data_IF_393780627078
#
_entry.id   IF_393780627078
#
_cell.length_a   1.000
_cell.length_b   1.000
_cell.length_c   1.000
_cell.angle_alpha   90.00
_cell.angle_beta   90.00
_cell.angle_gamma   90.00
#
_symmetry.space_group_name_H-M   'P 1'
#
loop_
_entity.id
_entity.type
_entity.pdbx_description
1 polymer ?
#
# COMPACT_ATOMS: atom_id res chain seq x y z
N UNK A 1 11.05 8.76 16.88
CA UNK A 1 11.64 7.78 17.04
C UNK A 1 10.77 6.21 16.51
N UNK A 2 11.52 5.03 16.08
CA UNK A 2 11.13 4.27 15.09
C UNK A 2 10.26 3.56 16.04
N UNK A 3 10.55 3.13 17.39
CA UNK A 3 10.25 2.29 18.02
C UNK A 3 8.75 2.27 18.48
N UNK A 4 8.24 3.32 18.27
CA UNK A 4 6.63 3.85 18.81
C UNK A 4 5.70 3.64 17.61
N UNK A 5 6.44 3.44 16.40
CA UNK A 5 5.62 3.62 15.18
C UNK A 5 4.48 2.53 14.80
N UNK A 6 4.69 1.38 15.82
CA UNK A 6 3.79 0.13 15.58
C UNK A 6 3.62 -0.41 16.55
N UNK A 7 3.39 0.79 18.07
CA UNK A 7 2.94 0.56 19.30
C UNK A 7 1.22 0.34 18.91
N UNK A 8 0.50 0.56 18.66
CA UNK A 8 -0.84 0.79 17.94
C UNK A 8 -1.56 -0.49 16.78
N UNK A 9 -0.20 -1.02 16.41
CA UNK A 9 -0.46 -1.39 14.94
C UNK A 9 0.22 -0.97 13.96
N UNK A 10 -0.11 -1.10 12.56
CA UNK A 10 -0.35 -0.22 11.44
C UNK A 10 -1.41 -0.45 10.10
N UNK A 11 -1.13 0.05 9.16
CA UNK A 11 -1.50 0.77 8.24
C UNK A 11 -0.90 0.14 7.13
N UNK A 12 -0.74 -0.78 6.27
CA UNK A 12 -0.50 -1.10 5.13
C UNK A 12 -0.92 -0.97 3.75
N UNK A 13 -0.49 -0.56 2.72
CA UNK A 13 -1.16 -0.29 1.51
C UNK A 13 -0.21 -0.93 0.19
N UNK A 14 -1.50 -1.71 -0.84
CA UNK A 14 -0.96 -2.14 -2.03
C UNK A 14 -1.47 -1.33 -3.09
N UNK A 15 -0.70 -0.58 -4.03
CA UNK A 15 -0.94 0.36 -4.87
C UNK A 15 -1.01 -0.89 -5.78
N UNK A 16 -2.66 -0.18 -6.68
CA UNK A 16 -2.72 -1.03 -8.12
C UNK A 16 -3.55 0.23 -9.03
N UNK A 17 -4.02 -0.11 -10.40
CA UNK A 17 -3.86 0.56 -11.43
C UNK A 17 -5.27 0.77 -11.14
N UNK A 18 -6.43 0.51 -10.65
CA UNK A 18 -7.48 0.68 -10.88
C UNK A 18 -8.15 0.93 -9.20
N UNK A 19 -7.15 0.60 -8.13
CA UNK A 19 -7.29 0.94 -6.86
C UNK A 19 -6.03 0.58 -5.74
N UNK A 20 -6.24 1.41 -4.40
CA UNK A 20 -5.75 1.01 -3.50
C UNK A 20 -6.17 0.34 -2.64
N UNK A 21 -5.33 -0.90 -2.23
CA UNK A 21 -5.69 -1.79 -1.12
C UNK A 21 -5.28 -1.93 0.20
N UNK A 22 -5.92 -1.40 1.55
CA UNK A 22 -5.46 -1.03 2.46
C UNK A 22 -5.46 -1.85 3.65
N UNK A 23 -4.51 -2.33 4.65
CA UNK A 23 -4.78 -3.53 5.50
C UNK A 23 -4.59 -2.77 6.90
N UNK A 24 -5.69 -2.68 7.38
CA UNK A 24 -5.18 -1.82 9.00
C UNK A 24 -5.07 -3.06 9.95
N UNK A 25 -4.17 -2.84 10.74
CA UNK A 25 -3.66 -4.51 11.89
C UNK A 25 -3.81 -3.94 13.33
N UNK A 26 -3.67 -4.36 14.43
CA UNK A 26 -3.56 -4.42 16.11
C UNK A 26 -1.82 -4.50 15.88
N UNK A 27 -1.44 -3.45 17.46
CA UNK A 27 -0.11 -4.44 17.84
C UNK A 27 0.46 -5.88 17.52
N UNK A 28 -0.66 -6.87 17.54
CA UNK A 28 -0.34 -8.21 17.44
C UNK A 28 0.26 -8.73 15.89
N UNK A 29 -0.60 -8.05 14.98
CA UNK A 29 -0.30 -8.07 13.59
C UNK A 29 -1.73 -8.90 13.24
N UNK A 30 -3.34 -8.72 13.83
CA UNK A 30 -4.36 -8.85 13.35
C UNK A 30 -5.03 -8.08 12.76
N UNK A 31 -6.03 -8.30 11.69
CA UNK A 31 -6.39 -7.47 10.76
C UNK A 31 -7.94 -7.25 11.44
N UNK A 32 -7.70 -5.87 11.70
CA UNK A 32 -8.94 -4.81 12.18
C UNK A 32 -9.61 -4.58 11.60
N UNK A 33 -8.84 -4.08 10.03
CA UNK A 33 -10.24 -3.40 8.80
C UNK A 33 -9.22 -3.65 7.48
N UNK A 34 -9.98 -3.89 6.57
CA UNK A 34 -10.01 -3.84 4.98
C UNK A 34 -10.55 -2.80 4.35
N UNK A 35 -10.07 -1.92 3.27
CA UNK A 35 -10.54 -0.89 2.75
C UNK A 35 -9.98 -0.63 1.51
N UNK A 36 -11.28 -0.94 0.53
CA UNK A 36 -10.35 -0.38 -1.00
C UNK A 36 -10.70 1.21 -1.42
N UNK A 37 -10.18 1.31 -2.16
CA UNK A 37 -10.05 3.01 -2.87
C UNK A 37 -9.84 2.99 -4.10
N UNK A 38 -10.92 3.10 -4.90
CA UNK A 38 -11.19 3.18 -6.42
C UNK A 38 -10.27 3.64 -7.11
N UNK A 39 -9.88 4.02 -7.93
CA UNK A 39 -8.98 5.02 -8.87
C UNK A 39 -9.77 4.63 -10.02
N UNK A 40 -10.60 6.16 -10.65
CA UNK A 40 -11.16 5.89 -12.22
C UNK A 40 -10.08 6.28 -13.18
N UNK A 41 -10.13 5.60 -13.79
CA UNK A 41 -8.80 5.35 -15.00
C UNK A 41 -9.71 6.35 -16.14
N UNK A 42 -10.85 6.24 -16.14
CA UNK A 42 -11.47 6.95 -17.29
C UNK A 42 -11.50 9.11 -17.15
N UNK A 43 -11.33 9.12 -15.66
CA UNK A 43 -10.92 10.62 -15.54
C UNK A 43 -9.82 11.48 -16.18
N UNK A 44 -10.27 12.57 -16.73
CA UNK A 44 -9.24 13.82 -16.95
C UNK A 44 -8.25 13.68 -15.89
N UNK A 45 -6.84 14.34 -16.65
CA UNK A 45 -5.73 14.51 -15.85
C UNK A 45 -5.58 14.95 -14.60
N UNK A 46 -6.65 16.30 -14.53
CA UNK A 46 -6.82 16.96 -13.76
C UNK A 46 -7.81 16.02 -12.14
N UNK A 47 -8.42 15.91 -12.94
CA UNK A 47 -9.82 14.82 -12.46
C UNK A 47 -8.99 13.59 -11.18
N UNK A 48 -8.39 12.92 -11.83
CA UNK A 48 -7.31 12.44 -11.39
C UNK A 48 -6.53 12.60 -10.50
N UNK A 49 -5.91 13.57 -10.83
CA UNK A 49 -4.99 14.51 -9.69
C UNK A 49 -5.54 14.82 -8.19
N UNK A 50 -6.70 15.23 -8.75
CA UNK A 50 -7.99 15.71 -7.09
C UNK A 50 -7.89 14.07 -7.06
N UNK A 51 -8.46 13.17 -7.23
CA UNK A 51 -8.67 11.95 -6.85
C UNK A 51 -7.68 11.33 -6.14
N UNK A 52 -6.70 11.49 -6.29
CA UNK A 52 -5.15 10.78 -5.87
C UNK A 52 -4.72 11.95 -4.40
N UNK A 53 -5.46 13.32 -4.87
CA UNK A 53 -4.83 13.87 -3.32
C UNK A 53 -5.89 13.46 -2.69
N UNK A 54 -7.10 13.53 -3.02
CA UNK A 54 -8.37 13.03 -1.94
C UNK A 54 -7.90 11.89 -0.79
N UNK A 55 -7.38 10.31 -2.41
CA UNK A 55 -7.19 9.70 -1.43
C UNK A 55 -5.78 9.60 -0.55
N UNK A 56 -4.89 10.28 -0.64
CA UNK A 56 -3.94 10.84 0.19
C UNK A 56 -4.28 11.33 1.49
N UNK A 57 -5.25 12.05 1.19
CA UNK A 57 -5.78 12.78 2.70
C UNK A 57 -6.73 11.62 3.30
N UNK A 58 -7.69 11.04 2.95
CA UNK A 58 -8.29 9.80 3.37
C UNK A 58 -6.67 8.61 4.08
N UNK A 59 -6.50 7.96 3.07
CA UNK A 59 -4.99 7.30 4.11
C UNK A 59 -4.31 8.41 5.26
N UNK A 60 -3.78 9.00 5.05
CA UNK A 60 -3.47 9.86 6.38
C UNK A 60 -4.12 9.86 7.36
N UNK A 61 -5.18 10.39 7.06
CA UNK A 61 -6.09 10.75 8.13
C UNK A 61 -6.75 9.18 9.46
N UNK A 62 -6.83 8.18 8.70
CA UNK A 62 -6.78 6.87 8.87
C UNK A 62 -5.71 6.45 9.99
N UNK A 63 -4.42 7.02 9.35
CA UNK A 63 -3.10 6.57 9.88
C UNK A 63 -3.16 7.39 11.43
N UNK A 64 -3.08 8.87 11.48
CA UNK A 64 -3.36 9.45 12.33
C UNK A 64 -3.71 9.50 13.40
N UNK A 65 -5.43 9.44 12.97
CA UNK A 65 -6.57 9.19 13.96
C UNK A 65 -6.56 8.02 14.90
N UNK A 66 -5.81 7.23 14.21
CA UNK A 66 -5.34 5.30 14.73
C UNK A 66 -3.94 5.53 15.57
N UNK A 67 -3.85 6.63 14.99
CA UNK A 67 -1.82 6.66 15.49
C UNK A 67 -0.89 5.58 15.39
N UNK A 68 -1.43 5.23 13.67
CA UNK A 68 -0.52 4.22 13.51
C UNK A 68 0.24 4.31 12.26
N UNK A 69 1.30 4.00 12.24
CA UNK A 69 2.37 4.61 10.40
C UNK A 69 2.07 3.34 9.64
N UNK A 70 1.94 4.21 8.38
CA UNK A 70 2.05 3.57 6.50
C UNK A 70 2.92 3.18 6.86
N UNK A 71 2.86 1.80 6.33
CA UNK A 71 3.42 0.77 5.72
C UNK A 71 3.39 0.94 3.91
N UNK A 72 4.44 1.22 3.37
CA UNK A 72 4.69 0.78 1.82
C UNK A 72 5.47 -0.21 1.35
N UNK A 73 5.41 -0.23 0.41
CA UNK A 73 6.71 -1.17 -0.30
C UNK A 73 7.73 -0.21 -1.08
N UNK A 74 9.13 -0.48 -0.59
CA UNK A 74 10.08 0.42 -1.38
C UNK A 74 10.44 0.00 -2.43
N UNK A 75 9.52 0.81 -3.60
CA UNK A 75 10.53 0.00 -5.13
C UNK A 75 10.98 1.57 -5.77
N UNK A 76 12.05 1.31 -5.92
CA UNK A 76 13.12 2.13 -6.72
C UNK A 76 12.36 2.20 -8.35
N UNK A 77 12.92 3.06 -8.93
CA UNK A 77 12.76 3.34 -10.49
C UNK A 77 12.90 2.00 -11.15
N UNK A 78 14.24 1.44 -11.00
CA UNK A 78 14.73 0.16 -11.86
C UNK A 78 13.92 -1.15 -11.09
N UNK A 79 13.45 -1.12 -10.10
CA UNK A 79 13.63 -2.11 -9.61
C UNK A 79 11.58 -2.33 -10.41
N UNK A 80 11.03 -1.72 -10.38
CA UNK A 80 9.78 -1.33 -11.16
C UNK A 80 9.56 -1.54 -12.52
N UNK A 81 10.96 -0.95 -13.51
CA UNK A 81 11.13 -1.40 -14.62
C UNK A 81 11.16 -2.81 -14.75
N UNK A 82 12.00 -3.59 -14.48
CA UNK A 82 12.43 -4.46 -14.45
C UNK A 82 11.52 -5.52 -14.09
N UNK A 83 10.49 -5.12 -12.91
CA UNK A 83 9.04 -6.23 -12.74
C UNK A 83 8.00 -5.84 -13.90
N UNK A 84 8.21 -5.00 -15.08
CA UNK A 84 6.87 -4.99 -15.79
C UNK A 84 7.58 -5.02 -17.02
N UNK A 85 8.74 -5.49 -16.97
CA UNK A 85 9.87 -6.16 -18.58
C UNK A 85 8.86 -7.69 -18.72
N UNK A 86 9.10 -7.94 -17.22
CA UNK A 86 8.29 -9.36 -17.16
C UNK A 86 6.81 -9.80 -17.17
N UNK A 87 6.20 -9.28 -17.81
CA UNK A 87 4.59 -9.19 -17.64
C UNK A 87 4.32 -9.76 -19.12
N UNK A 88 3.39 -10.63 -19.19
CA UNK A 88 2.68 -10.90 -20.32
C UNK A 88 1.92 -9.60 -20.72
N UNK A 89 2.31 -9.27 -22.21
CA UNK A 89 1.66 -7.71 -22.95
C UNK A 89 0.10 -8.32 -22.82
N UNK A 90 -0.62 -8.85 -22.20
CA UNK A 90 -2.10 -9.19 -22.03
C UNK A 90 -2.69 -8.42 -20.84
N UNK A 91 -1.35 -8.18 -19.83
CA UNK A 91 -1.59 -7.05 -18.43
C UNK A 91 -1.13 -6.07 -18.76
N UNK A 92 -1.83 -5.18 -19.62
CA UNK A 92 -1.14 -3.90 -20.27
C UNK A 92 -2.29 -2.85 -18.98
N UNK A 93 -2.66 -3.33 -18.69
CA UNK A 93 -3.92 -2.44 -17.23
C UNK A 93 -2.55 -2.29 -16.32
N UNK A 94 -1.21 -2.83 -16.43
CA UNK A 94 -0.23 -2.43 -15.03
C UNK A 94 -0.46 -0.91 -15.08
N UNK A 95 0.31 -0.42 -13.55
CA UNK A 95 0.33 0.28 -13.40
C UNK A 95 1.91 1.31 -13.87
N UNK A 96 1.85 2.22 -14.75
CA UNK A 96 3.41 2.37 -14.83
C UNK A 96 4.08 2.55 -13.79
N UNK A 97 5.41 3.09 -14.16
CA UNK A 97 6.53 2.95 -13.26
C UNK A 97 6.40 4.35 -12.50
N UNK A 98 5.76 5.10 -13.64
CA UNK A 98 5.64 6.54 -13.39
C UNK A 98 4.38 6.74 -12.32
N UNK A 99 3.87 6.18 -12.83
CA UNK A 99 2.12 6.60 -12.17
C UNK A 99 2.22 5.71 -10.61
N UNK A 100 2.84 4.92 -10.18
CA UNK A 100 3.32 4.10 -9.06
C UNK A 100 3.88 5.59 -7.97
N UNK A 101 5.05 5.76 -9.16
CA UNK A 101 5.70 6.43 -7.71
C UNK A 101 5.22 7.86 -7.66
N UNK A 102 4.47 8.23 -8.44
CA UNK A 102 3.73 9.68 -8.30
C UNK A 102 2.45 9.13 -7.28
N UNK A 103 2.03 8.37 -7.34
CA UNK A 103 0.57 8.21 -6.21
C UNK A 103 1.72 7.96 -4.90
N UNK A 104 2.44 6.82 -4.88
CA UNK A 104 3.17 7.13 -3.83
C UNK A 104 3.77 8.52 -2.98
N UNK A 105 4.36 9.37 -4.16
CA UNK A 105 5.34 10.56 -3.47
C UNK A 105 3.75 11.39 -3.09
N UNK A 106 2.55 11.43 -3.54
CA UNK A 106 1.75 12.11 -2.50
C UNK A 106 1.61 11.74 -1.55
N UNK A 107 0.77 10.26 -1.43
CA UNK A 107 0.59 9.75 -0.30
C UNK A 107 1.25 10.02 0.76
N UNK A 108 2.49 9.77 0.63
CA UNK A 108 4.41 9.91 1.55
C UNK A 108 3.95 11.13 2.00
N UNK A 109 4.13 12.38 1.01
CA UNK A 109 4.05 13.91 1.73
C UNK A 109 3.16 13.81 2.24
N UNK A 110 2.12 13.64 1.78
CA UNK A 110 0.88 14.03 2.80
C UNK A 110 0.89 13.61 4.04
N UNK A 111 1.68 12.17 4.18
CA UNK A 111 1.58 11.89 5.58
C UNK A 111 2.95 12.15 6.86
N UNK A 112 3.90 12.65 5.78
CA UNK A 112 4.65 13.39 6.37
C UNK A 112 4.87 15.06 6.96
N UNK A 113 3.63 15.18 6.33
CA UNK A 113 3.38 16.66 6.32
C UNK A 113 2.23 16.72 7.86
N UNK A 114 1.93 15.75 8.19
CA UNK A 114 1.05 15.39 9.28
C UNK A 114 1.54 14.67 10.50
N UNK A 115 2.76 14.71 10.41
CA UNK A 115 3.30 13.51 11.62
C UNK A 115 3.13 12.13 11.37
N UNK A 116 3.04 11.71 10.45
CA UNK A 116 2.89 10.30 9.75
C UNK A 116 3.89 9.63 9.41
N UNK A 117 4.29 8.86 10.39
CA UNK A 117 5.45 7.76 9.92
C UNK A 117 5.20 6.78 8.82
N UNK A 118 6.50 7.15 7.56
CA UNK A 118 6.29 6.22 6.48
C UNK A 118 7.32 5.44 6.97
N UNK A 119 7.02 3.92 6.74
CA UNK A 119 7.65 2.53 6.73
C UNK A 119 7.44 2.18 5.37
N UNK A 120 9.17 2.18 4.63
CA UNK A 120 9.61 0.75 3.80
C UNK A 120 9.85 -0.23 3.75
N UNK A 121 9.18 -1.14 3.36
CA UNK A 121 9.80 -2.30 2.98
C UNK A 121 9.84 -3.07 1.69
N UNK A 122 10.85 -3.94 2.17
CA UNK A 122 11.26 -4.61 1.00
C UNK A 122 10.12 -5.42 0.12
N UNK A 123 10.07 -4.91 -1.15
CA UNK A 123 8.70 -5.75 -2.09
C UNK A 123 8.45 -7.05 -2.75
N UNK A 124 9.86 -7.60 -2.15
CA UNK A 124 10.34 -8.95 -2.53
C UNK A 124 8.94 -10.34 -2.23
N UNK A 125 8.30 -10.87 -2.95
CA UNK A 125 7.24 -11.32 -2.83
C UNK A 125 6.02 -11.43 -1.91
N UNK A 126 6.18 -10.49 -1.32
CA UNK A 126 4.63 -9.93 -1.06
C UNK A 126 3.57 -10.35 -1.92
N UNK A 127 2.80 -10.09 -3.05
CA UNK A 127 2.01 -10.83 -3.69
C UNK A 127 2.11 -12.05 -3.79
N UNK A 128 2.96 -12.85 -3.49
CA UNK A 128 3.04 -14.53 -3.63
C UNK A 128 2.81 -14.78 -2.40
N UNK A 129 3.17 -14.49 -1.22
CA UNK A 129 3.25 -14.86 0.20
C UNK A 129 1.99 -14.48 0.70
N UNK A 130 1.16 -13.57 0.35
CA UNK A 130 0.32 -13.19 0.73
C UNK A 130 -0.88 -14.09 -0.46
N UNK A 131 -1.08 -14.23 -1.69
CA UNK A 131 -1.42 -15.21 -2.48
C UNK A 131 -1.51 -16.93 -1.79
N UNK A 132 -0.32 -17.42 -1.47
CA UNK A 132 -0.30 -18.57 -0.68
C UNK A 132 -1.12 -18.67 0.45
N UNK A 133 -0.35 -17.84 1.35
CA UNK A 133 -0.76 -17.78 2.60
C UNK A 133 -1.93 -17.41 3.54
N UNK A 134 -2.48 -16.21 2.81
CA UNK A 134 -3.32 -15.92 3.52
C UNK A 134 -4.93 -15.49 2.62
N UNK A 135 -4.95 -15.95 1.57
CA UNK A 135 -6.10 -16.06 0.17
C UNK A 135 -7.01 -16.99 1.37
N UNK A 136 -6.49 -18.31 1.44
CA UNK A 136 -7.21 -19.46 1.84
C UNK A 136 -7.39 -19.25 3.53
N UNK A 137 -6.71 -18.71 3.97
CA UNK A 137 -6.78 -18.62 5.44
C UNK A 137 -8.15 -17.63 5.81
N UNK A 138 -7.86 -16.68 5.80
CA UNK A 138 -8.54 -15.56 5.63
C UNK A 138 -9.61 -15.21 4.88
N UNK A 139 -9.98 -16.03 3.89
CA UNK A 139 -10.27 -15.51 2.42
C UNK A 139 -10.87 -14.06 2.08
N UNK A 140 -9.82 -13.73 1.95
CA UNK A 140 -9.50 -12.35 1.24
C UNK A 140 -8.73 -12.17 0.01
N UNK A 141 -9.22 -11.17 -1.21
CA UNK A 141 -8.81 -11.25 -2.47
C UNK A 141 -7.17 -10.72 -1.99
N UNK A 142 -6.54 -11.55 -2.98
CA UNK A 142 -4.71 -11.15 -3.52
C UNK A 142 -4.29 -9.72 -2.95
N UNK A 143 -5.08 -8.83 -3.58
CA UNK A 143 -4.73 -7.65 -3.30
C UNK A 143 -5.00 -7.22 -1.22
N UNK A 144 -5.73 -7.37 -0.69
CA UNK A 144 -5.96 -7.73 0.50
C UNK A 144 -4.90 -8.47 1.20
N UNK A 145 -4.51 -9.30 0.86
CA UNK A 145 -3.25 -9.76 1.12
C UNK A 145 -1.88 -9.57 1.09
N UNK A 146 -1.90 -8.81 -0.12
CA UNK A 146 -0.90 -8.22 -0.16
C UNK A 146 -0.55 -7.30 0.50
N UNK A 147 -1.64 -6.69 0.62
CA UNK A 147 -1.57 -5.32 1.75
C UNK A 147 -0.96 -5.92 3.04
N UNK A 148 -1.77 -6.83 3.55
CA UNK A 148 -1.57 -8.12 4.89
C UNK A 148 0.07 -7.84 4.83
N UNK A 149 0.77 -8.49 3.99
CA UNK A 149 2.12 -9.22 4.03
C UNK A 149 2.67 -7.58 4.15
N UNK A 150 2.64 -6.73 3.45
CA UNK A 150 3.42 -5.52 3.39
C UNK A 150 3.38 -4.83 5.04
N UNK A 151 2.17 -4.78 5.71
CA UNK A 151 1.72 -4.11 7.00
C UNK A 151 2.47 -5.02 7.59
N UNK A 152 2.55 -6.51 7.93
CA UNK A 152 2.90 -6.85 8.98
C UNK A 152 4.81 -6.94 9.03
N UNK A 153 4.96 -6.69 7.43
CA UNK A 153 6.70 -6.76 7.34
C UNK A 153 7.12 -5.36 8.05
N UNK A 154 6.52 -4.73 7.68
CA UNK A 154 6.46 -2.92 8.21
C UNK A 154 6.32 -3.28 10.24
N UNK A 155 5.81 -4.27 10.31
CA UNK A 155 5.61 -4.16 11.85
C UNK A 155 7.35 -5.26 12.57
N UNK A 156 7.76 -5.89 11.73
CA UNK A 156 8.81 -6.95 12.00
C UNK A 156 8.60 -8.43 11.70
N UNK A 157 7.08 -8.49 11.52
CA UNK A 157 7.02 -9.57 11.12
C UNK A 157 7.43 -10.45 10.22
N UNK A 158 8.13 -11.84 10.47
CA UNK A 158 8.38 -13.02 8.91
C UNK A 158 7.51 -13.42 8.90
N UNK A 159 6.91 -13.46 7.32
CA UNK A 159 5.87 -14.23 7.03
C UNK A 159 6.35 -15.67 6.03
#
# INVERSE_FOLDING_TARGET
>A
MLTSDTLYGAIGIDINVDHIALCETNKDGNIVLIKKYPIHKENTKNKRNEELYQLAIEIMEQCKSKKKSLVVEDLNFKQLKTRMLYRPKKQNKTLSSFAYKKILEKVERKCLMNEVDVIKVDPKNTSKIGKEKYTKIKGLSVHYCAAYVINRRGMGFVD
#
